data_IF_644703562659
#
_entry.id   IF_644703562659
#
_cell.length_a   1.000
_cell.length_b   1.000
_cell.length_c   1.000
_cell.angle_alpha   90.00
_cell.angle_beta   90.00
_cell.angle_gamma   90.00
#
_symmetry.space_group_name_H-M   'P 1'
#
loop_
_entity.id
_entity.type
_entity.pdbx_description
1 polymer ?
#
# COMPACT_ATOMS: atom_id res chain seq x y z
N UNK A 1 2.44 -6.05 84.42
CA UNK A 1 3.53 -5.12 85.58
C UNK A 1 5.13 -6.29 85.20
N UNK A 2 6.04 -6.00 84.17
CA UNK A 2 6.40 -5.33 83.43
C UNK A 2 8.15 -5.95 83.01
N UNK A 3 8.54 -5.21 81.81
CA UNK A 3 9.26 -5.36 81.02
C UNK A 3 10.28 -6.46 80.84
N UNK A 4 10.23 -6.85 79.16
CA UNK A 4 11.01 -7.40 78.55
C UNK A 4 12.18 -7.05 78.77
N UNK A 5 13.69 -7.45 78.64
CA UNK A 5 14.37 -6.99 77.98
C UNK A 5 15.62 -7.57 77.11
N UNK A 6 15.78 -7.38 75.85
CA UNK A 6 16.47 -8.51 74.73
C UNK A 6 17.94 -8.22 74.45
N UNK A 7 18.88 -8.90 74.94
CA UNK A 7 20.08 -9.17 74.53
C UNK A 7 20.23 -9.27 73.07
N UNK A 8 20.58 -8.36 72.30
CA UNK A 8 21.30 -8.66 71.06
C UNK A 8 22.78 -8.65 71.45
N UNK A 9 23.16 -10.08 70.74
CA UNK A 9 24.29 -10.45 70.12
C UNK A 9 24.87 -9.86 69.11
N UNK A 10 26.04 -9.59 68.75
CA UNK A 10 26.82 -9.45 67.64
C UNK A 10 27.12 -10.20 66.33
N UNK A 11 26.52 -9.92 65.25
CA UNK A 11 27.76 -10.92 64.25
C UNK A 11 28.10 -10.25 63.46
N UNK A 12 29.12 -10.44 62.91
CA UNK A 12 30.32 -9.41 62.30
C UNK A 12 30.17 -10.24 61.01
N UNK A 13 29.92 -9.50 60.02
CA UNK A 13 29.65 -10.41 58.06
C UNK A 13 29.79 -8.63 57.67
N UNK A 14 30.69 -7.78 57.48
CA UNK A 14 30.18 -6.65 56.35
C UNK A 14 30.37 -7.71 54.72
N UNK A 15 29.54 -7.84 53.84
CA UNK A 15 29.45 -7.71 52.17
C UNK A 15 30.63 -7.02 51.78
N UNK A 16 31.67 -7.75 51.06
CA UNK A 16 32.35 -7.05 49.63
C UNK A 16 31.23 -6.25 48.90
N UNK A 17 32.04 -5.31 48.24
CA UNK A 17 31.01 -4.52 47.26
C UNK A 17 31.14 -5.12 46.35
N UNK A 18 29.88 -5.64 45.33
CA UNK A 18 30.10 -6.23 44.19
C UNK A 18 30.44 -5.57 42.89
N UNK A 19 31.52 -5.77 42.56
CA UNK A 19 31.77 -4.98 41.68
C UNK A 19 30.77 -4.93 40.40
N UNK A 20 30.01 -3.79 40.03
CA UNK A 20 29.00 -4.05 38.96
C UNK A 20 29.70 -3.69 38.11
N UNK A 21 29.32 -4.48 37.16
CA UNK A 21 29.48 -4.97 35.56
C UNK A 21 29.52 -3.32 35.08
N UNK A 22 30.74 -2.76 34.20
CA UNK A 22 29.89 -1.45 33.71
C UNK A 22 28.57 -1.52 32.58
N UNK A 23 27.45 -0.84 32.70
CA UNK A 23 26.24 -0.92 32.12
C UNK A 23 26.97 -0.65 30.49
N UNK A 24 26.55 -1.62 29.71
CA UNK A 24 26.63 -1.81 28.20
C UNK A 24 25.65 -1.23 27.68
N UNK A 25 25.64 0.27 27.02
CA UNK A 25 24.57 0.51 26.63
C UNK A 25 24.22 0.23 25.28
N UNK A 26 22.85 -0.13 24.77
CA UNK A 26 22.84 -0.41 23.42
C UNK A 26 23.42 0.06 22.01
N UNK A 27 23.63 0.99 22.56
CA UNK A 27 24.44 1.70 21.14
C UNK A 27 25.98 1.69 21.11
N UNK A 28 26.57 0.63 21.91
CA UNK A 28 27.63 0.18 21.93
C UNK A 28 28.11 -1.12 21.58
N UNK A 29 26.78 -2.18 21.12
CA UNK A 29 26.52 -3.29 20.36
C UNK A 29 25.79 -2.82 19.03
N UNK A 30 25.43 -1.57 18.83
CA UNK A 30 25.26 -1.37 17.39
C UNK A 30 26.17 -1.59 16.09
N UNK A 31 25.93 -2.63 15.64
CA UNK A 31 26.33 -3.13 14.04
C UNK A 31 26.56 -1.41 13.47
N UNK A 32 27.71 -1.11 13.04
CA UNK A 32 28.00 0.42 12.45
C UNK A 32 26.96 -0.37 11.22
N UNK A 33 25.91 0.24 10.60
CA UNK A 33 25.38 0.23 9.60
C UNK A 33 26.17 1.20 8.74
N UNK A 34 26.23 0.66 7.22
CA UNK A 34 27.45 1.67 6.08
C UNK A 34 25.89 2.25 5.30
N UNK A 35 25.72 3.76 5.76
CA UNK A 35 24.96 4.19 5.02
C UNK A 35 24.79 4.73 3.52
N UNK A 36 26.19 4.25 2.87
CA UNK A 36 26.47 4.13 1.63
C UNK A 36 25.68 3.04 1.17
N UNK A 37 25.40 1.64 2.08
CA UNK A 37 24.60 0.46 1.38
C UNK A 37 23.19 1.01 1.11
N UNK A 38 22.93 2.16 1.70
CA UNK A 38 21.23 2.62 1.73
C UNK A 38 21.08 3.90 0.97
N UNK A 39 22.05 4.23 0.04
CA UNK A 39 21.91 5.61 -0.72
C UNK A 39 22.45 5.22 -2.10
N UNK A 40 21.75 5.49 -2.98
CA UNK A 40 22.33 5.90 -4.42
C UNK A 40 21.98 7.67 -4.94
N UNK A 41 23.62 7.85 -5.52
CA UNK A 41 23.56 9.08 -5.68
C UNK A 41 24.56 9.29 -7.10
N UNK A 42 24.14 10.39 -7.99
CA UNK A 42 25.05 10.67 -8.53
C UNK A 42 25.19 9.54 -9.85
N UNK A 43 24.22 8.78 -10.00
CA UNK A 43 23.78 7.73 -11.40
C UNK A 43 23.29 8.73 -12.27
N UNK A 44 24.49 8.33 -13.20
CA UNK A 44 24.01 9.14 -14.88
C UNK A 44 23.69 8.20 -16.08
N UNK A 45 22.80 8.21 -16.18
CA UNK A 45 22.52 7.46 -18.12
C UNK A 45 22.55 5.97 -17.63
N UNK A 46 22.79 5.59 -16.73
CA UNK A 46 22.96 3.94 -15.94
C UNK A 46 21.54 3.71 -15.62
N UNK A 47 21.71 2.46 -15.06
CA UNK A 47 20.64 1.37 -14.11
C UNK A 47 21.64 1.09 -12.87
N UNK A 48 20.46 1.16 -11.93
CA UNK A 48 21.25 1.08 -10.15
C UNK A 48 19.77 0.59 -9.09
N UNK A 49 19.97 -0.08 -8.48
CA UNK A 49 19.43 -0.63 -7.61
C UNK A 49 19.50 -2.01 -6.57
N UNK A 50 18.63 -2.29 -5.68
CA UNK A 50 18.79 -3.17 -4.91
C UNK A 50 17.56 -4.20 -4.90
N UNK A 51 18.11 -5.74 -4.97
CA UNK A 51 17.25 -7.15 -5.49
C UNK A 51 16.38 -7.21 -3.78
N UNK A 52 15.94 -8.24 -3.90
CA UNK A 52 15.00 -8.70 -2.48
C UNK A 52 16.06 -8.51 -1.49
N UNK A 53 16.06 -8.56 -0.05
CA UNK A 53 17.34 -8.75 0.73
C UNK A 53 17.83 -8.24 0.88
N UNK A 54 18.02 -6.78 0.09
CA UNK A 54 19.58 -6.15 0.14
C UNK A 54 19.10 -5.14 0.95
N UNK A 55 17.98 -4.17 1.04
CA UNK A 55 17.39 -3.66 2.15
C UNK A 55 16.84 -3.71 3.50
N UNK A 56 16.02 -4.34 3.22
CA UNK A 56 15.64 -5.19 4.51
C UNK A 56 14.65 -4.51 5.70
N UNK A 57 14.07 -3.69 4.85
CA UNK A 57 13.04 -2.39 5.80
C UNK A 57 13.74 -1.29 6.11
N UNK A 58 15.55 -1.26 6.02
CA UNK A 58 15.82 0.23 6.32
C UNK A 58 15.43 1.41 5.17
N UNK A 59 15.53 2.35 6.08
CA UNK A 59 15.71 3.94 5.16
C UNK A 59 16.34 3.95 4.16
N UNK A 60 16.09 4.27 2.86
CA UNK A 60 17.05 4.51 1.85
C UNK A 60 16.52 5.57 1.23
N UNK A 61 18.08 6.48 0.61
CA UNK A 61 18.16 7.85 -0.04
C UNK A 61 18.45 7.95 -1.62
N UNK A 62 17.66 8.00 -2.35
CA UNK A 62 18.25 8.44 -3.47
C UNK A 62 18.66 10.09 -3.88
N UNK A 63 19.69 10.50 -4.37
CA UNK A 63 19.99 12.10 -4.70
C UNK A 63 20.32 12.04 -5.92
N UNK A 64 20.54 13.42 -6.76
CA UNK A 64 21.80 14.33 -8.00
C UNK A 64 21.81 12.53 -8.77
N UNK A 65 20.68 12.37 -9.46
CA UNK A 65 20.30 11.30 -10.32
C UNK A 65 19.74 11.78 -11.74
N UNK A 66 20.30 11.46 -12.56
CA UNK A 66 20.11 12.12 -14.24
C UNK A 66 20.22 11.17 -15.53
N UNK A 67 18.90 10.83 -16.16
CA UNK A 67 18.68 10.15 -16.67
C UNK A 67 18.77 8.80 -16.46
N UNK A 68 17.82 8.25 -15.52
CA UNK A 68 18.86 6.99 -14.46
C UNK A 68 17.56 6.16 -14.48
N UNK A 69 17.64 5.37 -14.58
CA UNK A 69 16.59 3.94 -14.33
C UNK A 69 17.55 3.52 -12.72
N UNK A 70 16.50 3.46 -11.82
CA UNK A 70 16.59 3.19 -10.27
C UNK A 70 15.54 2.28 -9.93
N UNK A 71 16.33 0.98 -9.43
CA UNK A 71 14.74 -0.86 -8.94
C UNK A 71 15.34 -0.19 -7.11
N UNK A 72 14.25 -0.56 -6.83
CA UNK A 72 14.71 -0.59 -4.88
C UNK A 72 13.06 -2.09 -4.69
N UNK A 73 13.72 -2.87 -5.29
CA UNK A 73 13.11 -4.18 -5.65
C UNK A 73 12.76 -4.80 -3.72
N UNK A 74 12.78 -4.25 -2.88
CA UNK A 74 12.28 -4.76 -1.13
C UNK A 74 11.78 -4.18 -0.91
N UNK A 75 11.95 -4.75 0.65
CA UNK A 75 10.94 -4.00 1.72
C UNK A 75 11.54 -2.77 2.46
N UNK A 76 11.25 -1.30 2.02
CA UNK A 76 11.78 -0.07 2.50
C UNK A 76 11.08 0.74 3.49
N UNK A 77 11.43 1.22 4.83
CA UNK A 77 11.35 2.27 6.06
C UNK A 77 10.68 3.26 5.61
N UNK A 78 11.34 4.29 5.02
CA UNK A 78 11.25 5.68 4.17
C UNK A 78 12.47 5.99 3.23
N UNK A 79 11.65 6.07 2.23
CA UNK A 79 12.61 6.38 1.13
C UNK A 79 12.29 8.36 0.90
N UNK A 80 13.35 9.10 0.41
CA UNK A 80 13.61 10.20 0.00
C UNK A 80 14.42 10.04 -1.34
N UNK A 81 13.49 11.01 -2.31
CA UNK A 81 14.36 11.05 -3.66
C UNK A 81 14.91 12.79 -3.51
N UNK A 82 15.49 13.10 -4.33
CA UNK A 82 16.24 14.22 -3.95
C UNK A 82 16.94 14.69 -5.44
N UNK A 83 16.54 16.08 -5.75
CA UNK A 83 17.49 16.37 -7.17
C UNK A 83 17.88 15.44 -8.16
N UNK A 84 16.41 14.62 -8.32
CA UNK A 84 16.42 13.83 -9.91
C UNK A 84 15.62 14.08 -11.08
N UNK A 85 16.61 14.35 -12.21
CA UNK A 85 16.14 14.84 -13.58
C UNK A 85 16.49 13.51 -14.03
N UNK A 86 14.94 13.22 -15.12
CA UNK A 86 14.63 12.33 -16.33
C UNK A 86 14.84 11.10 -15.48
N UNK A 87 14.55 11.01 -14.25
CA UNK A 87 14.57 9.45 -13.82
C UNK A 87 13.84 8.43 -14.05
N UNK A 88 13.67 7.25 -14.17
CA UNK A 88 12.44 6.29 -13.81
C UNK A 88 13.00 5.45 -12.49
N UNK A 89 11.78 5.23 -11.19
CA UNK A 89 11.89 4.56 -9.86
C UNK A 89 10.68 3.58 -10.11
N UNK A 90 11.34 2.47 -9.98
CA UNK A 90 10.21 1.53 -9.41
C UNK A 90 10.91 1.56 -7.95
N UNK A 91 10.11 1.13 -7.02
CA UNK A 91 10.19 1.14 -5.86
C UNK A 91 9.19 0.42 -5.30
N UNK A 92 9.48 -1.23 -4.68
CA UNK A 92 8.75 -1.95 -3.05
C UNK A 92 8.15 -1.02 -2.46
N UNK A 93 7.65 -2.57 -1.50
CA UNK A 93 6.53 -1.71 -0.38
C UNK A 93 7.85 -0.56 0.48
N UNK A 94 6.83 0.35 0.49
CA UNK A 94 7.59 1.54 1.47
C UNK A 94 6.57 1.58 2.74
N UNK A 95 6.83 1.50 3.69
CA UNK A 95 5.82 1.36 4.86
C UNK A 95 5.61 2.80 5.45
N UNK A 96 6.51 3.89 5.48
CA UNK A 96 6.17 4.85 5.35
C UNK A 96 5.89 5.71 4.87
N UNK A 97 6.92 6.95 4.46
CA UNK A 97 7.12 7.98 3.31
C UNK A 97 7.57 7.90 2.58
N UNK A 98 7.14 7.93 0.72
CA UNK A 98 8.07 8.15 -0.01
C UNK A 98 7.75 9.74 -0.15
N UNK A 99 9.34 10.74 -0.22
CA UNK A 99 9.15 11.78 -0.53
C UNK A 99 9.98 12.09 -1.51
N UNK A 100 9.31 12.72 -2.52
CA UNK A 100 10.49 13.18 -3.69
C UNK A 100 10.09 14.74 -3.51
N UNK A 101 11.68 15.29 -3.82
CA UNK A 101 12.02 16.87 -3.74
C UNK A 101 13.06 17.51 -4.90
N UNK A 102 12.86 18.39 -5.63
CA UNK A 102 13.40 18.76 -6.73
C UNK A 102 13.87 17.93 -7.65
N UNK A 103 12.17 17.09 -7.73
CA UNK A 103 12.57 16.05 -9.17
C UNK A 103 11.50 16.48 -10.39
N UNK A 104 12.38 16.22 -11.38
CA UNK A 104 11.96 16.57 -12.85
C UNK A 104 11.81 15.73 -13.95
N UNK A 105 10.70 15.57 -14.73
CA UNK A 105 10.83 14.50 -15.32
C UNK A 105 10.69 13.39 -15.22
N UNK A 106 10.34 12.57 -13.58
CA UNK A 106 10.95 11.42 -13.30
C UNK A 106 9.30 10.31 -13.61
N UNK A 107 9.82 9.41 -13.67
CA UNK A 107 8.30 8.74 -13.77
C UNK A 107 8.61 7.54 -12.41
N UNK A 108 7.77 7.45 -11.74
CA UNK A 108 7.55 6.39 -10.21
C UNK A 108 6.77 5.75 -10.24
N UNK A 109 7.20 4.42 -10.10
CA UNK A 109 6.32 3.09 -9.29
C UNK A 109 6.54 3.13 -8.15
N UNK A 110 5.13 2.93 -7.20
CA UNK A 110 5.56 2.96 -5.66
C UNK A 110 4.47 2.66 -5.23
N UNK A 111 4.61 1.81 -3.72
CA UNK A 111 3.32 1.88 -2.89
C UNK A 111 4.09 2.04 -1.54
N UNK A 112 3.31 2.31 -0.78
CA UNK A 112 3.37 3.65 0.06
C UNK A 112 3.00 3.93 1.37
N UNK A 113 2.99 3.62 2.30
CA UNK A 113 2.28 4.21 3.42
C UNK A 113 1.54 6.35 2.98
N UNK A 114 2.78 6.93 3.03
CA UNK A 114 2.70 8.37 2.78
C UNK A 114 3.41 8.90 1.21
N UNK A 115 2.67 9.15 0.32
CA UNK A 115 3.39 9.56 -0.80
C UNK A 115 3.22 11.27 -0.44
N UNK A 116 4.27 12.14 -0.84
CA UNK A 116 4.68 13.03 -0.64
C UNK A 116 5.96 13.89 -1.45
N UNK A 117 5.06 15.04 -2.34
CA UNK A 117 6.22 15.93 -3.01
C UNK A 117 6.45 17.16 -2.75
N UNK A 118 7.26 17.60 -3.08
CA UNK A 118 7.73 19.16 -2.73
C UNK A 118 8.75 19.78 -3.93
N UNK A 119 8.40 20.67 -4.62
CA UNK A 119 9.11 21.50 -5.59
C UNK A 119 9.28 20.52 -7.23
N UNK A 120 8.72 19.31 -7.20
CA UNK A 120 8.39 18.61 -8.20
C UNK A 120 8.09 19.11 -9.98
N UNK A 121 8.68 18.55 -10.85
CA UNK A 121 7.63 19.11 -12.05
C UNK A 121 7.71 17.95 -13.13
N UNK A 122 6.48 17.48 -14.05
CA UNK A 122 6.16 16.57 -14.84
C UNK A 122 6.65 15.20 -14.38
N UNK A 123 6.26 14.67 -13.06
CA UNK A 123 6.43 13.54 -12.55
C UNK A 123 5.08 12.56 -12.71
N UNK A 124 5.17 11.20 -13.28
CA UNK A 124 4.26 10.38 -13.40
C UNK A 124 4.21 9.32 -12.57
N UNK A 125 3.10 9.00 -11.88
CA UNK A 125 3.05 8.05 -10.83
C UNK A 125 1.96 7.00 -10.86
N UNK A 126 2.78 5.79 -11.05
CA UNK A 126 1.99 4.77 -10.38
C UNK A 126 1.98 4.16 -9.12
N UNK A 127 0.93 4.78 -8.38
CA UNK A 127 0.58 4.68 -6.90
C UNK A 127 -0.10 3.98 -6.27
N UNK A 128 0.41 3.24 -5.19
CA UNK A 128 -0.44 2.81 -4.59
C UNK A 128 -0.09 3.99 -3.08
N UNK A 129 -0.93 3.94 -2.43
CA UNK A 129 -1.09 5.20 -0.81
C UNK A 129 -2.08 4.55 0.01
N UNK A 130 -1.53 4.45 1.22
CA UNK A 130 -2.57 4.27 1.81
C UNK A 130 -3.37 5.50 2.64
N UNK A 131 -2.57 6.40 2.73
CA UNK A 131 -3.17 7.77 3.59
C UNK A 131 -3.51 8.91 2.05
N UNK A 132 -4.14 10.16 1.96
CA UNK A 132 -4.11 11.11 0.93
C UNK A 132 -2.69 11.23 0.31
N UNK A 133 -2.53 11.48 -0.51
CA UNK A 133 -1.28 11.58 -1.26
C UNK A 133 -1.16 13.38 -1.30
N UNK A 134 -0.13 13.66 -1.67
CA UNK A 134 0.12 15.35 -0.97
C UNK A 134 0.93 15.91 -1.86
N UNK A 135 1.05 16.89 -2.47
CA UNK A 135 1.47 17.69 -3.21
C UNK A 135 1.77 18.86 -2.81
N UNK A 136 3.01 20.21 -2.84
CA UNK A 136 3.31 21.26 -2.56
C UNK A 136 4.51 22.36 -3.60
N UNK A 137 4.08 23.14 -4.19
CA UNK A 137 5.21 23.83 -4.99
C UNK A 137 5.00 22.94 -6.19
N UNK A 138 4.82 21.92 -6.82
CA UNK A 138 4.78 21.18 -7.92
C UNK A 138 3.53 20.97 -8.91
N UNK A 139 3.81 20.97 -9.91
CA UNK A 139 3.13 21.20 -11.34
C UNK A 139 3.34 20.14 -12.37
N UNK A 140 2.53 19.99 -13.27
CA UNK A 140 2.26 18.77 -14.07
C UNK A 140 2.62 17.20 -13.51
N UNK A 141 1.72 16.93 -12.31
CA UNK A 141 1.85 15.49 -11.46
C UNK A 141 0.62 14.63 -11.80
N UNK A 142 1.24 13.62 -12.12
CA UNK A 142 0.27 12.86 -13.10
C UNK A 142 -0.02 11.15 -12.22
N UNK A 143 -1.18 11.00 -12.04
CA UNK A 143 -1.32 9.88 -11.26
C UNK A 143 -2.25 8.69 -11.52
N UNK A 144 -1.92 7.33 -11.75
CA UNK A 144 -2.32 6.37 -12.06
C UNK A 144 -2.31 5.05 -11.04
N UNK A 145 -3.26 4.10 -10.92
CA UNK A 145 -3.07 3.06 -10.15
C UNK A 145 -2.07 1.99 -10.35
N UNK A 146 -1.50 2.12 -8.93
CA UNK A 146 -0.37 1.01 -8.93
C UNK A 146 -0.36 -0.09 -9.58
N UNK A 147 0.32 -0.85 -10.60
CA UNK A 147 0.45 -2.22 -11.59
C UNK A 147 1.81 -3.16 -10.55
N UNK A 148 2.61 -2.81 -10.43
CA UNK A 148 3.62 -3.35 -10.19
C UNK A 148 3.93 -5.09 -9.59
N UNK A 149 4.40 -5.97 -9.97
CA UNK A 149 4.43 -7.25 -9.63
C UNK A 149 5.88 -7.85 -9.53
N UNK A 150 6.52 -8.54 -8.61
CA UNK A 150 7.51 -9.44 -8.35
C UNK A 150 7.12 -10.49 -7.55
N UNK A 151 7.52 -11.38 -7.49
CA UNK A 151 7.69 -13.25 -6.80
C UNK A 151 7.44 -12.65 -5.01
N UNK A 152 8.09 -11.48 -4.33
CA UNK A 152 8.50 -11.66 -2.88
C UNK A 152 7.37 -10.03 -2.78
N UNK A 153 7.00 -9.76 -3.65
CA UNK A 153 6.26 -7.97 -3.53
C UNK A 153 4.94 -8.40 -2.32
N UNK A 154 4.12 -9.12 -2.02
CA UNK A 154 3.30 -9.80 -1.01
C UNK A 154 3.83 -10.01 0.12
N UNK A 155 4.99 -10.02 0.36
CA UNK A 155 5.63 -10.37 1.56
C UNK A 155 6.21 -9.28 1.98
N UNK A 156 6.87 -8.63 0.87
CA UNK A 156 6.84 -6.81 1.35
C UNK A 156 5.80 -6.02 2.20
N UNK A 157 4.97 -5.91 1.06
CA UNK A 157 4.10 -5.71 1.46
C UNK A 157 3.28 -5.79 3.13
N UNK A 158 2.85 -7.28 3.07
CA UNK A 158 2.79 -7.70 4.84
C UNK A 158 3.90 -7.34 5.90
N UNK A 159 5.39 -7.25 5.26
CA UNK A 159 6.30 -6.78 6.24
C UNK A 159 6.19 -5.23 6.58
N UNK A 160 5.77 -4.81 5.40
CA UNK A 160 5.68 -3.42 5.78
C UNK A 160 4.57 -2.90 6.40
N UNK A 161 3.55 -3.54 6.37
CA UNK A 161 1.85 -3.48 6.89
C UNK A 161 1.07 -2.97 6.08
N UNK A 162 1.43 -2.89 4.52
CA UNK A 162 0.35 -2.10 3.22
C UNK A 162 -0.70 -3.45 3.09
N UNK A 163 -1.92 -2.48 3.07
CA UNK A 163 -2.67 -3.66 2.92
C UNK A 163 -2.86 -3.21 1.49
N UNK A 164 -3.32 -4.54 0.25
CA UNK A 164 -3.74 -4.33 -0.58
C UNK A 164 -4.43 -4.12 -1.42
N UNK A 165 -5.55 -4.07 -0.68
CA UNK A 165 -6.99 -3.87 -1.30
C UNK A 165 -7.33 -1.74 -0.58
N UNK A 166 -6.37 -1.40 -0.06
CA UNK A 166 -6.48 -0.03 0.54
C UNK A 166 -6.12 1.00 0.23
N UNK A 167 -6.63 1.61 -0.98
CA UNK A 167 -5.54 2.59 -1.92
C UNK A 167 -5.94 3.85 -1.65
N UNK A 168 -5.62 5.00 -1.54
CA UNK A 168 -6.10 6.34 -1.96
C UNK A 168 -5.53 7.31 -2.76
N UNK A 169 -4.75 6.66 -3.97
CA UNK A 169 -3.95 7.18 -4.95
C UNK A 169 -4.53 8.05 -5.89
N UNK A 170 -5.58 7.60 -5.71
CA UNK A 170 -6.19 8.96 -6.37
C UNK A 170 -6.89 10.52 -5.97
N UNK A 171 -7.11 10.49 -4.95
CA UNK A 171 -7.32 11.49 -3.99
C UNK A 171 -6.13 12.69 -3.47
N UNK A 172 -5.83 13.49 -4.66
CA UNK A 172 -4.59 14.30 -4.52
C UNK A 172 -4.36 15.36 -3.84
N UNK A 173 -3.80 15.60 -2.52
CA UNK A 173 -4.18 17.00 -1.52
C UNK A 173 -3.29 17.94 -2.46
N UNK A 174 -3.27 18.88 -2.84
CA UNK A 174 -2.76 20.11 -3.18
C UNK A 174 -2.73 21.14 -2.07
N UNK A 175 -1.60 21.69 -1.25
CA UNK A 175 -1.21 22.25 -0.26
C UNK A 175 -1.06 24.33 -1.09
N UNK A 176 -0.64 23.68 -2.25
CA UNK A 176 -0.58 25.28 -3.50
C UNK A 176 -1.22 25.27 -4.71
N UNK A 177 -2.86 25.16 -4.25
CA UNK A 177 -3.14 25.32 -5.77
C UNK A 177 -3.27 26.32 -6.32
N UNK A 178 -3.25 26.86 -7.76
CA UNK A 178 -3.02 27.90 -8.86
C UNK A 178 -4.89 27.82 -8.87
N UNK A 179 -4.98 29.13 -8.91
CA UNK A 179 -6.20 29.83 -9.26
C UNK A 179 -6.52 29.02 -11.17
N UNK A 180 -7.84 28.34 -11.05
CA UNK A 180 -7.94 28.46 -12.32
C UNK A 180 -6.99 27.16 -13.28
N UNK A 181 -6.42 26.53 -13.35
CA UNK A 181 -5.42 25.58 -12.92
C UNK A 181 -5.27 24.93 -11.79
N UNK A 182 -4.86 23.15 -12.97
CA UNK A 182 -4.72 22.17 -11.82
C UNK A 182 -2.97 21.69 -11.81
N UNK A 183 -2.50 21.54 -10.60
CA UNK A 183 -1.13 21.35 -10.77
C UNK A 183 -1.36 19.75 -11.06
N UNK A 184 -1.96 18.82 -10.62
CA UNK A 184 -2.01 17.65 -10.84
C UNK A 184 -3.88 17.08 -11.55
N UNK A 185 -3.44 15.63 -12.22
CA UNK A 185 -4.16 15.36 -13.03
C UNK A 185 -4.36 13.76 -12.48
N UNK A 186 -5.64 12.88 -12.77
CA UNK A 186 -5.66 11.45 -12.45
C UNK A 186 -5.67 10.79 -14.44
N UNK A 187 -4.63 10.39 -14.68
CA UNK A 187 -4.39 9.63 -15.92
C UNK A 187 -5.63 9.14 -16.16
N UNK A 188 -6.26 9.01 -17.19
CA UNK A 188 -6.84 7.90 -18.32
C UNK A 188 -6.27 6.73 -18.21
N UNK A 189 -6.65 5.21 -18.46
CA UNK A 189 -5.96 4.10 -18.57
C UNK A 189 -5.15 4.08 -19.56
N UNK A 190 -5.47 5.14 -20.81
CA UNK A 190 -5.33 4.72 -22.22
C UNK A 190 -3.63 5.68 -22.40
N UNK A 191 -3.77 6.42 -21.68
CA UNK A 191 -2.75 7.40 -21.42
C UNK A 191 -1.40 6.86 -20.39
N UNK A 192 -2.01 5.87 -19.18
CA UNK A 192 -1.00 5.49 -18.26
C UNK A 192 -0.64 3.67 -19.13
N UNK A 193 -1.09 3.05 -19.45
CA UNK A 193 -0.86 2.01 -20.40
C UNK A 193 0.76 2.46 -21.38
N UNK A 194 0.73 3.83 -21.84
CA UNK A 194 1.77 4.39 -23.18
C UNK A 194 3.00 4.87 -21.98
N UNK A 195 2.65 4.70 -20.59
CA UNK A 195 3.79 5.29 -19.67
C UNK A 195 5.20 4.16 -20.12
N UNK A 196 6.08 4.59 -20.41
CA UNK A 196 6.82 4.68 -20.65
C UNK A 196 8.04 3.82 -19.56
N UNK A 197 7.75 2.83 -19.06
CA UNK A 197 8.78 2.02 -17.81
C UNK A 197 9.66 1.02 -18.32
N UNK A 198 11.21 1.09 -17.93
CA UNK A 198 11.97 0.60 -18.54
C UNK A 198 11.68 -0.62 -17.39
N UNK A 199 11.95 -2.13 -17.61
CA UNK A 199 12.26 -3.13 -16.83
C UNK A 199 14.11 -3.02 -16.82
N UNK A 200 14.53 -3.60 -15.29
CA UNK A 200 15.80 -3.58 -15.21
C UNK A 200 16.49 -4.65 -16.23
N UNK A 201 17.68 -4.58 -16.79
CA UNK A 201 18.26 -5.29 -17.62
C UNK A 201 19.44 -6.04 -17.30
N UNK A 202 20.23 -5.55 -16.24
CA UNK A 202 21.28 -6.14 -15.40
C UNK A 202 21.06 -6.82 -14.30
N UNK A 203 21.81 -8.15 -13.85
CA UNK A 203 21.53 -8.85 -13.13
C UNK A 203 22.30 -7.91 -11.74
N UNK A 204 21.72 -8.36 -10.35
CA UNK A 204 21.33 -9.54 -10.01
C UNK A 204 19.24 -8.68 -10.76
N UNK A 205 18.98 -7.69 -10.53
CA UNK A 205 17.74 -6.91 -10.83
C UNK A 205 17.03 -7.89 -12.01
N UNK A 206 17.56 -8.33 -13.25
CA UNK A 206 16.56 -8.74 -14.03
C UNK A 206 15.81 -10.33 -13.81
N UNK A 207 16.83 -10.54 -12.95
CA UNK A 207 16.48 -12.35 -12.50
C UNK A 207 15.51 -12.03 -10.80
N UNK A 208 15.19 -11.08 -11.05
CA UNK A 208 13.70 -10.73 -10.00
C UNK A 208 12.42 -10.95 -10.56
N UNK A 209 12.51 -11.20 -12.03
CA UNK A 209 10.96 -10.97 -12.16
C UNK A 209 10.03 -10.21 -12.28
N UNK A 210 10.42 -8.62 -12.62
CA UNK A 210 9.12 -7.97 -12.58
C UNK A 210 8.48 -7.57 -13.92
N UNK A 211 7.33 -7.28 -13.46
CA UNK A 211 6.20 -6.99 -14.36
C UNK A 211 5.56 -6.08 -14.09
N UNK A 212 5.18 -5.34 -14.72
CA UNK A 212 3.98 -3.98 -14.96
C UNK A 212 2.28 -4.67 -16.18
N UNK A 213 1.96 -6.10 -15.74
CA UNK A 213 1.34 -6.12 -16.39
C UNK A 213 0.43 -5.87 -15.93
N UNK A 214 -1.02 -5.82 -16.30
CA UNK A 214 -2.23 -5.79 -15.94
C UNK A 214 -2.66 -6.47 -15.00
N UNK A 215 -2.74 -7.99 -15.57
CA UNK A 215 -2.96 -9.20 -15.12
C UNK A 215 -1.99 -9.90 -14.06
N UNK A 216 -1.05 -9.32 -13.74
CA UNK A 216 -0.11 -9.95 -12.79
C UNK A 216 0.20 -8.86 -11.48
N UNK A 217 -0.24 -7.75 -11.77
CA UNK A 217 -0.52 -6.71 -10.44
C UNK A 217 -1.13 -7.28 -9.09
N UNK A 218 0.20 -7.22 -8.10
CA UNK A 218 -0.31 -7.33 -6.63
C UNK A 218 -2.14 -6.43 -6.21
N UNK A 219 -1.92 -5.49 -6.27
CA UNK A 219 -2.82 -4.67 -6.38
C UNK A 219 -3.98 -4.51 -7.31
N UNK A 220 -5.60 -4.85 -6.98
CA UNK A 220 -7.02 -4.49 -8.12
C UNK A 220 -6.47 -3.40 -8.82
N UNK A 221 -6.42 -3.04 -10.12
CA UNK A 221 -6.64 -1.71 -10.81
C UNK A 221 -7.58 -1.06 -10.33
N UNK A 222 -7.65 0.03 -9.86
CA UNK A 222 -8.92 1.10 -9.32
C UNK A 222 -8.97 1.90 -10.44
N UNK A 223 -9.97 2.57 -10.83
CA UNK A 223 -9.93 3.84 -11.35
C UNK A 223 -9.91 5.07 -10.62
N UNK A 224 -10.13 4.35 -9.22
CA UNK A 224 -10.49 5.81 -8.22
C UNK A 224 -10.89 6.51 -8.16
N UNK A 225 -11.26 7.89 -7.98
CA UNK A 225 -11.79 8.88 -7.90
C UNK A 225 -13.09 9.71 -9.13
N UNK A 226 -12.72 8.53 -9.87
CA UNK A 226 -13.59 9.13 -11.30
C UNK A 226 -14.99 8.90 -10.60
N UNK A 227 -16.23 10.09 -10.96
CA UNK A 227 -17.14 9.40 -10.81
C UNK A 227 -18.06 8.65 -12.17
N UNK A 228 -17.87 7.40 -11.29
CA UNK A 228 -18.44 6.40 -12.23
C UNK A 228 -20.31 6.51 -12.22
N UNK A 229 -20.61 6.88 -13.18
CA UNK A 229 -21.92 7.62 -13.69
C UNK A 229 -22.55 5.75 -13.97
N UNK A 230 -23.41 5.25 -13.49
CA UNK A 230 -23.91 3.88 -14.29
C UNK A 230 -24.12 2.37 -12.80
N UNK A 231 -24.84 1.44 -13.36
CA UNK A 231 -24.62 0.44 -12.58
C UNK A 231 -23.28 -0.04 -12.07
N UNK A 232 -23.84 -0.42 -10.72
CA UNK A 232 -22.56 -0.72 -9.83
C UNK A 232 -23.31 -1.84 -9.18
N UNK A 233 -22.14 -2.64 -8.41
CA UNK A 233 -21.96 -3.47 -7.18
C UNK A 233 -20.86 -3.64 -6.23
N UNK A 234 -21.54 -3.65 -4.75
CA UNK A 234 -20.49 -3.96 -4.14
C UNK A 234 -20.61 -5.49 -3.71
N UNK A 235 -19.19 -5.81 -3.85
CA UNK A 235 -18.76 -7.28 -3.13
C UNK A 235 -18.30 -7.18 -2.12
N UNK A 236 -18.16 -8.06 -1.06
CA UNK A 236 -17.16 -8.24 0.15
C UNK A 236 -17.02 -9.71 0.05
N UNK A 237 -15.92 -9.95 0.57
CA UNK A 237 -15.07 -11.19 1.06
C UNK A 237 -14.42 -10.78 2.60
N UNK A 238 -15.23 -11.95 2.85
CA UNK A 238 -14.97 -12.23 4.63
C UNK A 238 -13.87 -13.14 5.09
N UNK A 239 -13.60 -12.21 6.19
CA UNK A 239 -12.17 -13.05 6.42
C UNK A 239 -12.45 -14.86 7.18
N UNK A 240 -11.51 -15.23 6.28
CA UNK A 240 -11.43 -16.76 6.91
C UNK A 240 -9.62 -17.20 6.52
N UNK A 241 -8.14 -16.18 6.26
CA UNK A 241 -7.13 -17.03 6.26
C UNK A 241 -6.94 -16.19 4.79
N UNK A 242 -8.18 -16.72 3.64
CA UNK A 242 -8.01 -16.86 2.21
C UNK A 242 -8.51 -15.21 1.40
N UNK A 243 -9.35 -14.45 2.21
CA UNK A 243 -9.90 -13.50 1.63
C UNK A 243 -9.14 -12.78 0.59
N UNK A 244 -8.41 -12.48 1.21
CA UNK A 244 -6.91 -11.83 -0.13
C UNK A 244 -6.69 -12.43 -1.37
N UNK A 245 -6.86 -14.11 -1.70
CA UNK A 245 -6.34 -14.87 -2.38
C UNK A 245 -7.29 -14.48 -3.04
N UNK A 246 -8.70 -15.06 -2.76
CA UNK A 246 -9.95 -15.07 -2.93
C UNK A 246 -10.48 -13.43 -3.57
N UNK A 247 -9.99 -12.55 -2.80
CA UNK A 247 -10.33 -11.13 -4.01
C UNK A 247 -9.50 -11.11 -5.01
N UNK A 248 -8.28 -11.41 -5.33
CA UNK A 248 -7.75 -11.08 -6.42
C UNK A 248 -8.22 -12.01 -7.20
N UNK A 249 -8.32 -13.90 -6.71
CA UNK A 249 -8.55 -14.55 -8.17
C UNK A 249 -10.00 -13.60 -9.07
N UNK A 250 -11.16 -13.58 -7.73
CA UNK A 250 -12.72 -13.12 -8.27
C UNK A 250 -11.94 -12.06 -9.26
N UNK A 251 -11.63 -10.93 -8.94
CA UNK A 251 -11.19 -9.44 -9.75
C UNK A 251 -10.50 -10.52 -10.65
N UNK A 252 -9.37 -10.81 -11.24
CA UNK A 252 -8.75 -10.99 -12.08
C UNK A 252 -9.62 -11.68 -13.13
N UNK A 253 -10.74 -12.88 -13.02
CA UNK A 253 -11.59 -13.88 -13.36
C UNK A 253 -12.47 -12.12 -13.67
N UNK A 254 -13.03 -11.82 -13.72
CA UNK A 254 -14.21 -10.86 -13.66
C UNK A 254 -13.31 -9.82 -14.77
N UNK A 255 -12.66 -9.57 -14.26
CA UNK A 255 -11.95 -8.60 -15.37
C UNK A 255 -11.57 -9.27 -16.87
N UNK A 256 -10.88 -10.33 -16.91
CA UNK A 256 -11.10 -11.19 -18.05
C UNK A 256 -11.91 -11.39 -18.74
N UNK A 257 -12.80 -11.72 -18.13
CA UNK A 257 -13.88 -11.94 -18.89
C UNK A 257 -14.99 -11.18 -19.10
N UNK A 258 -14.96 -10.00 -18.48
CA UNK A 258 -15.30 -8.83 -18.79
C UNK A 258 -14.71 -7.63 -18.83
N UNK A 259 -14.06 -7.13 -19.72
CA UNK A 259 -13.25 -6.27 -19.80
C UNK A 259 -13.88 -4.71 -19.62
N UNK A 260 -14.98 -4.64 -19.86
CA UNK A 260 -16.15 -3.10 -19.64
C UNK A 260 -16.47 -3.61 -18.64
N UNK A 261 -16.47 -4.31 -17.78
CA UNK A 261 -16.34 -3.69 -16.12
C UNK A 261 -15.06 -3.11 -15.34
N UNK A 262 -15.03 -2.50 -14.57
CA UNK A 262 -14.69 -1.74 -14.03
C UNK A 262 -14.34 -1.78 -12.21
N UNK A 263 -13.37 -2.23 -11.79
CA UNK A 263 -13.44 -2.04 -10.21
C UNK A 263 -13.13 -0.33 -10.11
N UNK A 264 -13.64 0.33 -9.25
CA UNK A 264 -13.48 1.85 -8.69
C UNK A 264 -13.01 1.70 -7.52
N UNK A 265 -13.47 1.10 -6.74
CA UNK A 265 -12.42 1.47 -5.22
C UNK A 265 -12.65 -0.03 -4.54
N UNK A 266 -11.43 -0.11 -4.15
CA UNK A 266 -11.25 -1.23 -3.20
C UNK A 266 -11.21 -0.42 -1.32
N UNK A 267 -11.36 -1.28 -0.24
CA UNK A 267 -11.12 -1.44 1.07
C UNK A 267 -11.25 -2.49 2.03
N UNK A 268 -9.91 -2.52 2.33
CA UNK A 268 -10.01 -2.97 4.07
C UNK A 268 -10.37 -2.83 5.24
N UNK A 269 -11.41 -3.25 5.71
CA UNK A 269 -11.97 -2.52 6.78
C UNK A 269 -12.27 -3.48 8.05
N UNK A 270 -11.88 -3.14 9.20
CA UNK A 270 -12.48 -3.91 10.35
C UNK A 270 -14.29 -3.49 10.74
N UNK A 271 -14.78 -4.44 10.74
CA UNK A 271 -15.88 -4.07 10.68
C UNK A 271 -16.77 -4.71 11.71
N UNK A 272 -17.47 -3.77 12.66
CA UNK A 272 -18.60 -4.37 13.89
C UNK A 272 -20.13 -5.18 13.38
N UNK A 273 -20.17 -6.12 14.16
CA UNK A 273 -21.77 -6.77 13.25
C UNK A 273 -22.57 -5.51 13.01
N UNK A 274 -23.21 -4.39 13.85
CA UNK A 274 -23.86 -3.85 13.48
C UNK A 274 -23.27 -2.53 12.37
N UNK A 275 -22.41 -2.41 11.78
CA UNK A 275 -21.95 -1.79 10.73
C UNK A 275 -22.16 -2.55 9.82
N UNK A 276 -21.94 -3.73 9.91
CA UNK A 276 -21.66 -4.92 8.78
C UNK A 276 -23.41 -5.13 8.16
N UNK A 277 -24.26 -5.15 9.46
CA UNK A 277 -25.78 -5.17 9.62
C UNK A 277 -26.45 -3.76 8.81
N UNK A 278 -26.09 -2.43 9.36
CA UNK A 278 -26.15 -1.58 8.61
C UNK A 278 -25.93 -1.79 7.04
N UNK A 279 -25.14 -1.86 6.54
CA UNK A 279 -24.47 -2.34 5.01
C UNK A 279 -24.81 -3.55 4.24
N UNK A 280 -25.44 -4.22 5.20
CA UNK A 280 -25.37 -5.86 4.47
C UNK A 280 -27.04 -5.81 4.83
N UNK A 281 -27.78 -5.26 5.78
CA UNK A 281 -29.02 -5.26 5.67
C UNK A 281 -29.51 -6.91 6.22
N UNK A 282 -28.82 -7.32 6.92
CA UNK A 282 -29.12 -8.87 7.83
C UNK A 282 -27.96 -9.34 8.59
N UNK A 283 -28.17 -9.70 9.74
CA UNK A 283 -27.45 -10.03 10.98
C UNK A 283 -26.94 -11.42 10.48
N UNK A 284 -26.93 -11.98 9.25
CA UNK A 284 -26.67 -13.74 9.20
C UNK A 284 -24.84 -13.55 9.23
N UNK A 285 -24.39 -12.41 8.48
CA UNK A 285 -22.88 -12.24 8.67
C UNK A 285 -22.03 -11.59 10.01
N UNK A 286 -22.83 -11.24 10.95
CA UNK A 286 -22.06 -11.21 11.95
C UNK A 286 -20.97 -11.68 13.03
N UNK A 287 -21.10 -13.23 12.81
CA UNK A 287 -20.15 -13.69 13.45
C UNK A 287 -18.80 -14.23 12.27
N UNK A 288 -18.85 -13.56 11.23
CA UNK A 288 -17.96 -13.00 10.52
C UNK A 288 -16.50 -12.04 10.60
N UNK A 289 -17.70 -10.66 10.91
CA UNK A 289 -16.32 -9.93 11.36
C UNK A 289 -15.24 -9.76 12.45
N UNK A 290 -15.52 -10.48 13.54
CA UNK A 290 -14.80 -10.41 14.91
C UNK A 290 -13.32 -10.54 14.50
N UNK A 291 -13.07 -11.62 13.51
CA UNK A 291 -11.52 -11.75 13.96
C UNK A 291 -10.50 -11.13 13.07
N UNK A 292 -11.05 -10.60 11.88
CA UNK A 292 -10.04 -9.86 10.80
C UNK A 292 -10.93 -8.48 9.85
N UNK A 293 -10.64 -7.84 8.79
CA UNK A 293 -10.89 -7.03 8.18
C UNK A 293 -11.80 -7.72 7.13
N UNK A 294 -13.08 -6.92 6.92
CA UNK A 294 -13.05 -7.11 5.55
C UNK A 294 -13.03 -6.75 4.31
N UNK A 295 -12.68 -7.11 3.42
CA UNK A 295 -12.46 -6.63 1.84
C UNK A 295 -13.49 -6.39 1.10
N UNK A 296 -14.09 -4.90 0.77
CA UNK A 296 -15.21 -4.46 0.07
C UNK A 296 -14.58 -3.68 -1.54
N UNK A 297 -14.71 -4.52 -2.51
CA UNK A 297 -14.41 -3.78 -4.05
C UNK A 297 -15.79 -3.55 -4.71
N UNK A 298 -15.99 -2.19 -4.91
CA UNK A 298 -17.03 -1.89 -6.00
C UNK A 298 -16.70 -2.00 -7.60
N UNK A 299 -17.72 -2.55 -7.81
CA UNK A 299 -17.47 -2.55 -9.34
C UNK A 299 -18.29 -1.87 -10.34
N UNK A 300 -17.81 -1.06 -11.11
CA UNK A 300 -19.11 -0.90 -12.60
C UNK A 300 -19.24 -1.09 -13.72
N UNK A 301 -20.61 -1.01 -14.35
CA UNK A 301 -20.38 -1.23 -15.23
C UNK A 301 -22.07 -2.17 -15.92
N UNK A 302 -23.07 -2.48 -17.18
CA UNK A 302 -23.52 -3.24 -17.33
C UNK A 302 -23.94 -4.31 -16.91
N UNK A 303 -25.17 -4.67 -15.69
CA UNK A 303 -25.33 -6.14 -15.94
C UNK A 303 -24.16 -6.77 -14.71
N UNK A 304 -23.08 -5.81 -14.15
CA UNK A 304 -22.29 -6.16 -13.07
C UNK A 304 -22.62 -7.18 -11.94
N UNK A 305 -24.24 -6.91 -11.58
CA UNK A 305 -24.27 -7.84 -10.29
C UNK A 305 -24.00 -9.19 -10.94
N UNK A 306 -24.97 -9.30 -11.76
CA UNK A 306 -25.08 -10.55 -12.54
C UNK A 306 -23.81 -11.31 -12.79
N UNK A 307 -23.19 -10.73 -13.56
CA UNK A 307 -21.36 -11.07 -14.37
C UNK A 307 -20.71 -11.01 -12.77
N UNK A 308 -20.62 -10.54 -11.26
CA UNK A 308 -20.03 -11.01 -10.24
C UNK A 308 -20.37 -12.34 -9.43
N UNK A 309 -22.09 -12.59 -9.47
CA UNK A 309 -22.58 -13.65 -9.31
C UNK A 309 -22.13 -15.10 -9.92
N UNK A 310 -21.83 -14.74 -11.17
CA UNK A 310 -20.91 -15.89 -11.82
C UNK A 310 -19.94 -16.57 -11.91
N UNK A 311 -19.49 -14.90 -11.74
CA UNK A 311 -17.49 -15.62 -11.37
C UNK A 311 -17.45 -16.05 -10.01
N UNK A 312 -18.32 -15.05 -9.17
CA UNK A 312 -18.24 -15.45 -7.33
C UNK A 312 -18.50 -17.69 -7.61
N UNK A 313 -19.51 -17.90 -7.88
CA UNK A 313 -19.90 -19.30 -8.38
C UNK A 313 -18.70 -20.27 -8.91
N UNK A 314 -18.25 -19.94 -10.60
CA UNK A 314 -17.28 -20.20 -11.21
C UNK A 314 -15.64 -20.18 -10.39
N UNK A 315 -15.25 -19.07 -9.56
CA UNK A 315 -14.32 -19.05 -8.86
C UNK A 315 -14.28 -19.86 -7.68
N UNK A 316 -15.12 -20.29 -7.11
CA UNK A 316 -15.29 -21.12 -5.47
C UNK A 316 -15.16 -22.53 -5.97
N UNK A 317 -16.07 -22.81 -7.24
CA UNK A 317 -15.31 -24.00 -8.04
C UNK A 317 -14.26 -24.52 -8.81
N UNK A 318 -13.47 -23.73 -9.32
CA UNK A 318 -12.13 -23.79 -10.30
C UNK A 318 -10.64 -23.11 -9.83
N UNK A 319 -10.72 -22.85 -8.00
CA UNK A 319 -10.32 -22.56 -7.28
C UNK A 319 -10.00 -23.46 -6.10
N UNK A 320 -10.74 -24.10 -5.94
CA UNK A 320 -11.46 -24.59 -4.52
C UNK A 320 -11.43 -23.40 -3.13
N UNK A 321 -11.23 -22.13 -3.44
CA UNK A 321 -11.25 -20.70 -2.43
C UNK A 321 -12.98 -20.82 -2.42
N UNK A 322 -13.23 -21.58 -1.17
CA UNK A 322 -14.71 -21.83 -1.30
C UNK A 322 -15.58 -20.75 0.15
N UNK A 323 -14.86 -20.06 0.87
CA UNK A 323 -15.74 -19.25 1.69
C UNK A 323 -16.82 -17.73 1.03
N UNK A 324 -17.06 -17.09 1.91
CA UNK A 324 -18.21 -16.65 2.20
C UNK A 324 -17.87 -15.10 1.60
N UNK A 325 -18.98 -15.01 0.28
CA UNK A 325 -18.49 -13.75 -0.45
C UNK A 325 -19.91 -13.11 -0.62
N UNK A 326 -20.39 -12.07 -0.51
CA UNK A 326 -21.44 -11.28 -0.45
C UNK A 326 -21.49 -9.93 -1.83
N UNK A 327 -22.70 -9.99 -2.22
CA UNK A 327 -22.69 -9.55 -3.66
C UNK A 327 -24.02 -8.64 -3.88
N UNK A 328 -24.05 -7.46 -3.58
CA UNK A 328 -25.26 -6.77 -4.17
C UNK A 328 -26.71 -6.55 -4.28
N UNK A 329 -27.44 -6.82 -3.82
CA UNK A 329 -28.75 -7.84 -4.76
C UNK A 329 -29.34 -6.81 -5.97
N UNK A 330 -29.54 -5.72 -5.41
CA UNK A 330 -29.78 -4.75 -6.60
C UNK A 330 -28.97 -3.21 -6.65
N UNK A 331 -29.46 -2.98 -7.76
CA UNK A 331 -28.97 -1.67 -8.06
C UNK A 331 -28.53 -0.50 -6.61
N UNK A 332 -29.74 -0.30 -6.40
CA UNK A 332 -30.68 0.54 -5.25
C UNK A 332 -29.52 0.27 -3.97
N UNK A 333 -29.77 -1.64 -3.59
CA UNK A 333 -28.97 -1.83 -2.49
C UNK A 333 -27.25 -1.04 -2.44
N UNK A 334 -26.86 -1.34 -3.87
CA UNK A 334 -25.38 -1.16 -4.20
C UNK A 334 -25.09 0.13 -4.08
N UNK A 335 -25.85 1.17 -4.29
CA UNK A 335 -25.62 2.50 -3.78
C UNK A 335 -25.75 2.56 -2.29
N UNK A 336 -26.59 2.65 -1.66
CA UNK A 336 -26.45 2.58 0.24
C UNK A 336 -24.89 1.88 0.31
N UNK A 337 -25.35 0.83 0.20
CA UNK A 337 -24.42 -0.29 0.35
C UNK A 337 -23.00 0.28 0.58
N UNK A 338 -22.23 1.14 -0.90
CA UNK A 338 -21.27 1.18 -1.22
C UNK A 338 -20.87 2.79 -0.32
N UNK A 339 -21.81 3.94 -0.35
CA UNK A 339 -21.69 4.38 -0.07
C UNK A 339 -21.45 4.68 1.97
N UNK A 340 -22.19 3.86 2.85
CA UNK A 340 -21.96 3.60 3.88
C UNK A 340 -20.54 2.69 4.34
N UNK A 341 -20.37 1.90 3.25
CA UNK A 341 -19.08 1.58 3.49
C UNK A 341 -17.82 2.12 3.18
N UNK A 342 -17.83 3.28 2.33
CA UNK A 342 -16.57 3.89 2.14
C UNK A 342 -16.91 5.18 2.42
N UNK A 343 -17.96 5.98 2.81
CA UNK A 343 -18.01 7.03 3.61
C UNK A 343 -17.58 7.16 4.99
N UNK A 344 -17.37 5.17 5.61
CA UNK A 344 -17.22 5.37 7.08
C UNK A 344 -15.96 5.69 7.30
N UNK A 345 -14.82 5.55 6.07
CA UNK A 345 -13.15 6.00 6.36
C UNK A 345 -12.99 7.65 6.34
N UNK A 346 -14.18 8.36 5.88
CA UNK A 346 -13.55 9.34 5.99
C UNK A 346 -13.02 10.24 7.40
N UNK A 347 -14.05 9.22 8.42
CA UNK A 347 -14.01 9.97 9.86
C UNK A 347 -12.70 9.88 10.53
N UNK A 348 -12.02 8.53 10.09
CA UNK A 348 -10.81 7.74 10.95
C UNK A 348 -9.58 8.33 10.14
N UNK A 349 -9.57 8.99 9.11
CA UNK A 349 -8.13 9.47 8.73
C UNK A 349 -7.64 10.83 8.80
N UNK A 350 -8.60 11.76 9.62
CA UNK A 350 -8.44 12.82 10.41
C UNK A 350 -8.04 12.70 11.89
N UNK A 351 -7.46 11.79 12.07
CA UNK A 351 -6.94 11.58 13.69
C UNK A 351 -5.43 11.91 13.35
#
# INVERSE_FOLDING_TARGET
MGNICLRGLFDSGSPRPEQEEPKKFSWETREKVDMAQYTIEQVHSAEAGRAPGQIGGQQFIVRDCQNAHIYLLDAVNTITVDDCTDCVLIIGAVKGSLFLRNCKQCKVVAACGQFRTRDCQMVDTYLHCSTQPIIEASTNMRFACYRLHYPQLKDHFDAMGLQIFSSCWSNIHDFTPVDGESNWEVMEEKEAETMDIRLPADEPLRSVGLSLDREASLVPLTEGRVRTSGPMALVLFFPDGQQDERAAAFHRTLIKQQPHLKATYSREVKLTPLQLEAIVKTNAYSALVEKDNVIGIQYCGEDVIKHCQKVALETATATGLTGLVYISSSQQAALAQVETLFSAGHVQMAG
#
